data_IF_246164088178
#
_entry.id   IF_246164088178
#
_cell.length_a   1.000
_cell.length_b   1.000
_cell.length_c   1.000
_cell.angle_alpha   90.00
_cell.angle_beta   90.00
_cell.angle_gamma   90.00
#
_symmetry.space_group_name_H-M   'P 1'
#
loop_
_entity.id
_entity.type
_entity.pdbx_description
1 polymer ?
#
# COMPACT_ATOMS: atom_id res chain seq x y z
N UNK A 1 16.84 32.16 -12.18
CA UNK A 1 16.13 31.56 -11.11
C UNK A 1 16.63 30.10 -11.03
N UNK A 2 17.28 29.67 -9.90
CA UNK A 2 17.43 28.35 -9.60
C UNK A 2 16.05 27.68 -9.32
N UNK A 3 15.73 26.32 -9.79
CA UNK A 3 14.95 25.73 -9.39
C UNK A 3 15.36 25.09 -9.12
N UNK A 4 15.32 24.28 -7.38
CA UNK A 4 15.63 22.91 -6.40
C UNK A 4 14.34 21.91 -6.45
N UNK A 5 14.62 20.93 -7.12
CA UNK A 5 13.50 19.78 -6.79
C UNK A 5 14.19 18.70 -6.16
N UNK A 6 13.13 18.29 -4.87
CA UNK A 6 13.48 17.14 -3.93
C UNK A 6 12.41 16.20 -4.10
N UNK A 7 12.77 14.79 -4.59
CA UNK A 7 11.60 14.06 -4.33
C UNK A 7 11.99 13.26 -2.78
N UNK A 8 10.69 13.16 -1.78
CA UNK A 8 10.42 12.56 -0.58
C UNK A 8 9.46 11.92 -0.22
N UNK A 9 9.03 10.68 0.66
CA UNK A 9 8.29 10.19 0.81
C UNK A 9 8.06 10.85 2.17
N UNK A 10 6.68 10.92 2.28
CA UNK A 10 6.39 11.16 3.82
C UNK A 10 6.46 10.18 4.22
N UNK A 11 7.05 9.28 5.72
CA UNK A 11 6.95 9.06 6.72
C UNK A 11 5.43 9.17 7.25
N UNK A 12 5.32 7.84 7.91
CA UNK A 12 3.55 7.41 8.84
C UNK A 12 3.52 8.90 9.94
N UNK A 13 4.42 9.82 10.11
CA UNK A 13 4.11 10.47 11.14
C UNK A 13 3.07 12.13 10.46
N UNK A 14 3.28 12.00 9.18
CA UNK A 14 3.03 13.39 8.09
C UNK A 14 3.65 14.81 8.05
N UNK A 15 5.04 14.42 8.68
CA UNK A 15 5.89 15.58 8.96
C UNK A 15 6.61 15.30 7.19
N UNK A 16 7.34 15.98 6.89
CA UNK A 16 8.09 16.21 5.60
C UNK A 16 9.37 16.97 5.89
N UNK A 17 10.52 16.63 6.15
CA UNK A 17 11.49 17.41 6.29
C UNK A 17 12.11 17.40 5.07
N UNK A 18 12.78 18.82 5.19
CA UNK A 18 13.53 19.53 4.19
C UNK A 18 15.34 19.86 4.88
N UNK A 19 15.97 18.81 4.57
CA UNK A 19 17.48 18.37 4.84
C UNK A 19 17.86 18.97 3.90
N UNK A 20 19.31 19.98 4.16
CA UNK A 20 20.27 20.22 3.39
C UNK A 20 19.60 21.18 2.28
N UNK A 21 19.03 22.29 1.77
CA UNK A 21 18.51 23.00 0.81
C UNK A 21 19.96 24.21 0.91
N UNK A 22 20.78 24.93 0.11
CA UNK A 22 21.53 25.80 0.50
C UNK A 22 21.34 26.80 0.34
N UNK A 23 19.99 27.50 1.14
CA UNK A 23 19.87 28.22 1.74
C UNK A 23 20.39 29.23 2.63
N UNK A 24 20.97 30.81 2.48
CA UNK A 24 21.54 31.51 3.21
C UNK A 24 20.58 32.32 4.31
N UNK A 25 20.54 32.94 5.33
CA UNK A 25 20.22 33.66 6.09
C UNK A 25 19.49 34.79 5.47
N UNK A 26 18.50 35.00 5.26
CA UNK A 26 17.72 35.79 4.49
C UNK A 26 17.05 35.43 3.22
N UNK A 27 17.56 34.70 2.15
CA UNK A 27 16.97 34.22 1.13
C UNK A 27 15.37 34.35 1.08
N UNK A 28 15.08 34.50 -0.23
CA UNK A 28 13.55 34.39 -0.29
C UNK A 28 13.12 33.19 -1.16
N UNK A 29 12.76 32.43 -0.69
CA UNK A 29 12.41 31.12 -1.35
C UNK A 29 10.98 30.96 -1.39
N UNK A 30 10.50 29.96 -2.67
CA UNK A 30 9.36 29.72 -3.10
C UNK A 30 9.33 27.97 -2.79
N UNK A 31 8.38 27.47 -2.21
CA UNK A 31 8.70 25.68 -2.31
C UNK A 31 6.85 25.27 -2.73
N UNK A 32 7.17 24.67 -3.89
CA UNK A 32 5.78 24.05 -4.27
C UNK A 32 5.45 22.41 -4.19
N UNK A 33 4.62 22.28 -3.55
CA UNK A 33 4.57 20.71 -3.08
C UNK A 33 3.43 20.02 -4.48
N UNK A 34 4.13 18.92 -4.88
CA UNK A 34 3.40 18.35 -5.63
C UNK A 34 3.14 16.67 -5.03
N UNK A 35 1.65 16.42 -4.60
CA UNK A 35 1.59 14.89 -4.08
C UNK A 35 1.55 14.14 -5.31
N UNK A 36 2.12 13.36 -5.83
CA UNK A 36 2.09 12.28 -6.52
C UNK A 36 1.08 11.20 -6.32
N UNK A 37 0.00 10.91 -6.73
CA UNK A 37 -0.88 9.96 -6.30
C UNK A 37 -0.37 8.44 -7.03
N UNK A 38 0.03 7.53 -6.71
CA UNK A 38 0.26 6.36 -7.37
C UNK A 38 -0.82 5.84 -8.06
N UNK A 39 -0.25 5.01 -9.43
CA UNK A 39 -1.38 4.49 -10.39
C UNK A 39 -2.12 3.67 -9.54
N UNK A 40 -3.69 3.64 -9.57
CA UNK A 40 -3.80 2.57 -9.08
C UNK A 40 -3.54 1.14 -9.34
N UNK A 41 -2.89 0.27 -9.18
CA UNK A 41 -2.61 -0.99 -9.80
C UNK A 41 -4.13 -1.16 -10.71
N UNK A 42 -4.05 -1.93 -11.60
CA UNK A 42 -5.24 -2.45 -12.39
C UNK A 42 -6.02 -3.22 -11.94
N UNK A 43 -6.87 -3.03 -11.38
CA UNK A 43 -7.80 -3.86 -11.23
C UNK A 43 -8.04 -5.28 -11.67
N UNK A 44 -7.27 -6.56 -11.18
CA UNK A 44 -7.38 -7.98 -12.21
C UNK A 44 -9.05 -8.11 -12.54
N UNK A 45 -8.90 -8.06 -13.79
CA UNK A 45 -10.67 -8.02 -14.37
C UNK A 45 -10.83 -9.51 -14.26
N UNK A 46 -11.69 -10.13 -13.12
CA UNK A 46 -12.15 -11.16 -12.67
C UNK A 46 -13.19 -11.65 -14.07
N UNK A 47 -12.96 -12.73 -14.94
CA UNK A 47 -13.75 -13.03 -15.97
C UNK A 47 -15.28 -14.05 -14.91
N UNK A 48 -15.95 -13.56 -15.47
CA UNK A 48 -17.12 -14.72 -15.10
C UNK A 48 -17.03 -16.25 -14.95
N UNK A 49 -17.21 -16.95 -14.33
CA UNK A 49 -17.06 -18.49 -15.08
C UNK A 49 -14.98 -18.89 -14.95
N UNK A 50 -14.30 -17.87 -14.53
CA UNK A 50 -12.99 -18.22 -14.76
C UNK A 50 -12.94 -19.62 -14.00
N UNK A 51 -13.86 -19.89 -12.74
CA UNK A 51 -13.69 -21.38 -11.70
C UNK A 51 -14.69 -22.44 -12.14
N UNK A 52 -15.40 -21.71 -13.27
CA UNK A 52 -16.65 -23.23 -13.58
C UNK A 52 -16.31 -24.45 -13.62
N UNK A 53 -16.63 -25.18 -12.69
CA UNK A 53 -16.22 -26.82 -12.68
C UNK A 53 -15.00 -26.93 -12.02
N UNK A 54 -13.96 -26.04 -11.62
CA UNK A 54 -12.91 -26.12 -10.82
C UNK A 54 -12.89 -26.11 -9.38
N UNK A 55 -14.08 -25.58 -8.96
CA UNK A 55 -14.76 -26.07 -7.38
C UNK A 55 -15.41 -27.47 -7.43
N UNK A 56 -14.47 -28.00 -6.51
CA UNK A 56 -14.88 -29.44 -5.54
C UNK A 56 -15.27 -29.14 -4.32
N UNK A 57 -16.40 -29.30 -3.64
CA UNK A 57 -16.47 -29.37 -2.41
C UNK A 57 -16.21 -30.28 -1.88
N UNK A 58 -15.56 -30.58 -0.61
CA UNK A 58 -14.89 -31.73 0.13
C UNK A 58 -16.00 -32.60 0.59
N UNK A 59 -15.51 -33.89 0.36
CA UNK A 59 -16.86 -34.86 1.21
C UNK A 59 -17.15 -34.77 2.68
N UNK A 60 -16.11 -33.72 3.02
CA UNK A 60 -16.32 -34.07 4.93
C UNK A 60 -16.58 -32.64 5.27
N UNK A 61 -17.43 -31.72 4.47
CA UNK A 61 -18.39 -30.20 4.60
C UNK A 61 -18.75 -30.34 5.76
N UNK A 62 -19.41 -31.49 6.51
CA UNK A 62 -20.08 -31.62 7.64
C UNK A 62 -19.65 -32.12 8.67
N UNK A 63 -18.01 -32.59 8.53
CA UNK A 63 -17.46 -32.78 9.92
C UNK A 63 -17.53 -31.56 10.70
N UNK A 64 -17.28 -32.17 11.86
CA UNK A 64 -17.25 -31.08 13.17
C UNK A 64 -15.48 -30.82 12.76
N UNK A 65 -15.32 -29.07 12.59
CA UNK A 65 -13.79 -28.94 12.47
C UNK A 65 -13.03 -29.16 13.89
N UNK A 66 -11.41 -29.36 13.90
CA UNK A 66 -11.01 -30.16 15.07
C UNK A 66 -10.71 -28.87 16.08
N UNK A 67 -11.15 -28.99 17.09
CA UNK A 67 -10.59 -27.81 18.12
C UNK A 67 -9.93 -26.81 18.04
N UNK A 68 -9.05 -27.11 17.38
CA UNK A 68 -7.32 -26.54 17.51
C UNK A 68 -7.39 -26.02 16.22
N UNK A 69 -8.41 -25.53 14.76
CA UNK A 69 -9.01 -24.84 14.27
C UNK A 69 -9.69 -23.27 15.00
N UNK A 70 -10.24 -23.56 15.85
CA UNK A 70 -11.15 -22.77 16.66
C UNK A 70 -10.13 -21.93 17.64
N UNK A 71 -9.26 -22.57 18.56
CA UNK A 71 -8.01 -21.79 19.26
C UNK A 71 -6.95 -21.29 18.48
N UNK A 72 -6.39 -21.52 17.50
CA UNK A 72 -5.20 -21.50 16.79
C UNK A 72 -4.05 -21.58 17.29
N UNK A 73 -4.22 -22.93 18.46
CA UNK A 73 -2.95 -23.49 18.95
C UNK A 73 -2.29 -24.37 17.65
N UNK A 74 -1.15 -24.50 17.55
CA UNK A 74 -0.50 -25.79 16.48
C UNK A 74 -0.16 -26.68 17.39
N UNK A 75 -0.74 -27.94 16.64
CA UNK A 75 0.18 -29.20 17.05
C UNK A 75 1.39 -29.64 17.02
#
# INVERSE_FOLDING_TARGET
MLSYRMETTIAQESALHLEALPFNPGDKVEITILKQTAPALPRKQRTVGEYAGRIRMADDFTAALPDDFWTGEPD
#
